data_IF_806005187052
#
_entry.id   IF_806005187052
#
_cell.length_a   1.000
_cell.length_b   1.000
_cell.length_c   1.000
_cell.angle_alpha   90.00
_cell.angle_beta   90.00
_cell.angle_gamma   90.00
#
_symmetry.space_group_name_H-M   'P 1'
#
loop_
_entity.id
_entity.type
_entity.pdbx_description
1 polymer ?
#
# COMPACT_ATOMS: atom_id res chain seq x y z
N UNK A 1 -20.51 51.60 24.03
CA UNK A 1 -20.07 50.59 24.04
C UNK A 1 -19.04 50.60 23.42
N UNK A 2 -18.24 49.23 23.66
CA UNK A 2 -17.37 48.57 23.69
C UNK A 2 -17.17 47.17 22.83
N UNK A 3 -17.08 47.09 21.80
CA UNK A 3 -17.01 46.22 21.28
C UNK A 3 -15.98 45.45 21.15
N UNK A 4 -15.30 44.26 21.84
CA UNK A 4 -14.58 43.60 21.76
C UNK A 4 -14.80 42.12 21.00
N UNK A 5 -14.72 42.36 19.69
CA UNK A 5 -14.49 41.29 18.58
C UNK A 5 -13.09 39.93 19.37
N UNK A 6 -13.59 38.96 20.18
CA UNK A 6 -12.76 37.53 20.57
C UNK A 6 -12.46 36.95 18.91
N UNK A 7 -11.45 37.28 18.59
CA UNK A 7 -11.29 36.46 17.11
C UNK A 7 -10.76 35.00 17.39
N UNK A 8 -11.22 34.19 17.87
CA UNK A 8 -10.85 32.52 17.95
C UNK A 8 -10.67 31.91 16.66
N UNK A 9 -9.50 31.81 16.26
CA UNK A 9 -8.83 31.48 15.43
C UNK A 9 -9.18 29.70 15.60
N UNK A 10 -9.96 28.87 15.36
CA UNK A 10 -9.62 27.65 15.62
C UNK A 10 -9.03 26.56 14.93
N UNK A 11 -7.64 26.81 15.52
CA UNK A 11 -6.70 25.88 14.56
C UNK A 11 -7.87 24.46 14.85
N UNK A 12 -8.70 23.76 14.18
CA UNK A 12 -8.41 22.31 14.09
C UNK A 12 -7.13 21.83 14.02
N UNK A 13 -6.80 20.58 15.26
CA UNK A 13 -5.91 19.48 14.86
C UNK A 13 -6.19 19.41 13.73
N UNK A 14 -4.99 19.41 12.23
CA UNK A 14 -5.04 18.65 11.14
C UNK A 14 -4.60 17.27 11.58
N UNK A 15 -6.01 16.54 11.97
CA UNK A 15 -5.48 14.96 12.18
C UNK A 15 -5.37 14.47 10.66
N UNK A 16 -3.95 14.29 10.40
CA UNK A 16 -3.56 13.38 9.09
C UNK A 16 -4.64 12.01 9.37
N UNK A 17 -5.02 12.01 8.37
CA UNK A 17 -6.07 10.72 8.25
C UNK A 17 -4.73 9.59 8.25
N UNK A 18 -5.14 8.46 9.00
CA UNK A 18 -4.75 7.21 8.79
C UNK A 18 -4.45 6.54 7.39
N UNK A 19 -3.39 6.16 6.92
CA UNK A 19 -2.66 5.89 5.64
C UNK A 19 -3.68 4.37 5.63
N UNK A 20 -3.66 3.71 4.14
CA UNK A 20 -4.15 2.33 3.91
C UNK A 20 -3.67 1.32 4.00
N UNK A 21 -3.38 0.39 4.37
CA UNK A 21 -2.93 -0.98 3.60
C UNK A 21 -3.69 -1.68 2.88
N UNK A 22 -2.98 -1.73 1.49
CA UNK A 22 -3.56 -2.87 0.35
C UNK A 22 -2.65 -3.94 -0.08
N UNK A 23 -3.10 -4.85 -0.98
CA UNK A 23 -2.32 -5.67 -1.77
C UNK A 23 -2.96 -6.24 -2.63
N UNK A 24 -2.30 -6.96 -3.37
CA UNK A 24 -2.93 -8.03 -4.79
C UNK A 24 -1.77 -9.01 -5.14
N UNK A 25 -2.20 -10.09 -5.52
CA UNK A 25 -1.33 -11.11 -5.89
C UNK A 25 -0.70 -10.92 -7.33
N UNK A 26 -1.64 -10.59 -8.25
CA UNK A 26 -1.22 -10.13 -9.66
C UNK A 26 -1.55 -9.28 -10.04
N UNK A 27 -0.81 -8.34 -10.89
CA UNK A 27 -1.37 -7.74 -12.24
C UNK A 27 -0.45 -7.70 -13.20
N UNK A 28 -0.98 -7.81 -14.46
CA UNK A 28 -0.24 -8.21 -15.64
C UNK A 28 -0.75 -6.91 -17.13
N UNK A 29 0.15 -5.87 -17.31
CA UNK A 29 -0.01 -5.19 -18.46
C UNK A 29 0.74 -5.05 -19.48
N UNK A 30 1.05 -6.21 -20.22
CA UNK A 30 1.73 -6.68 -21.56
C UNK A 30 1.33 -6.28 -22.61
N UNK A 31 1.76 -5.70 -23.54
CA UNK A 31 1.38 -5.62 -25.27
C UNK A 31 3.14 -6.34 -25.83
N UNK A 32 2.80 -7.59 -26.10
CA UNK A 32 4.05 -8.66 -26.74
C UNK A 32 3.98 -8.27 -28.38
N UNK A 33 4.64 -8.24 -28.93
CA UNK A 33 5.19 -8.48 -30.13
C UNK A 33 4.16 -9.49 -30.97
N UNK A 34 3.50 -8.89 -31.75
CA UNK A 34 1.85 -10.17 -32.96
C UNK A 34 1.25 -9.87 -32.15
N UNK A 35 1.04 -10.04 -30.65
CA UNK A 35 0.02 -9.82 -30.03
C UNK A 35 -1.02 -8.65 -29.34
N UNK A 36 -1.90 -9.21 -28.85
CA UNK A 36 -2.66 -7.74 -28.50
C UNK A 36 -2.51 -7.50 -26.98
N UNK A 37 -2.46 -6.12 -27.08
CA UNK A 37 -2.31 -5.77 -25.73
C UNK A 37 -3.01 -6.12 -24.34
N UNK A 38 -2.49 -6.72 -23.71
CA UNK A 38 -3.68 -7.77 -23.10
C UNK A 38 -3.47 -7.05 -21.08
N UNK A 39 -4.01 -6.50 -20.61
CA UNK A 39 -4.61 -5.79 -19.49
C UNK A 39 -5.24 -6.99 -18.67
N UNK A 40 -4.38 -7.31 -17.53
CA UNK A 40 -5.67 -8.21 -16.40
C UNK A 40 -5.45 -8.11 -15.03
N UNK A 41 -6.00 -8.21 -14.18
CA UNK A 41 -6.02 -7.96 -12.92
C UNK A 41 -6.47 -6.34 -12.09
N UNK A 42 -6.00 -6.00 -10.85
CA UNK A 42 -5.57 -7.35 -10.14
C UNK A 42 -6.00 -7.76 -9.52
N UNK A 43 -5.49 -9.10 -9.34
CA UNK A 43 -6.56 -10.50 -8.36
C UNK A 43 -6.27 -10.72 -7.50
N UNK A 44 -7.11 -10.99 -6.27
CA UNK A 44 -6.71 -11.28 -5.23
C UNK A 44 -6.77 -9.79 -4.78
N UNK A 45 -7.58 -8.82 -4.62
CA UNK A 45 -6.60 -7.00 -3.89
C UNK A 45 -8.05 -7.17 -2.57
N UNK A 46 -6.93 -7.14 -1.92
CA UNK A 46 -7.39 -6.72 -0.10
C UNK A 46 -7.52 -4.82 0.18
N UNK A 47 -8.11 -4.42 1.17
CA UNK A 47 -7.70 -3.38 1.31
C UNK A 47 -8.26 -3.37 2.85
N UNK A 48 -7.32 -2.16 3.79
CA UNK A 48 -7.92 -2.52 5.10
C UNK A 48 -8.88 -1.40 5.58
N UNK A 49 -9.17 -0.35 5.00
CA UNK A 49 -10.45 0.24 4.94
C UNK A 49 -11.79 -0.09 4.80
N UNK A 50 -11.96 -0.46 3.71
CA UNK A 50 -13.22 -0.31 2.82
C UNK A 50 -13.56 -2.11 2.32
N UNK A 51 -12.34 -3.02 2.69
CA UNK A 51 -12.33 -4.81 2.64
C UNK A 51 -12.20 -4.71 1.10
N UNK A 52 -12.11 -5.99 0.96
CA UNK A 52 -11.79 -7.18 1.37
C UNK A 52 -10.70 -7.00 2.30
N UNK A 53 -10.87 -7.71 3.36
CA UNK A 53 -9.42 -7.94 4.58
C UNK A 53 -8.91 -8.59 4.04
N UNK A 54 -9.32 -9.55 3.59
CA UNK A 54 -8.64 -10.81 2.75
C UNK A 54 -9.07 -11.48 1.57
N UNK A 55 -8.15 -11.75 0.60
CA UNK A 55 -8.94 -12.09 -0.35
C UNK A 55 -7.73 -13.06 -1.14
N UNK A 56 -8.45 -14.58 -1.38
CA UNK A 56 -8.38 -15.53 -2.25
C UNK A 56 -8.33 -16.32 -3.90
N UNK A 57 -7.52 -16.02 -4.47
CA UNK A 57 -7.95 -16.32 -6.47
C UNK A 57 -7.29 -17.53 -6.53
N UNK A 58 -8.15 -18.33 -7.20
CA UNK A 58 -7.54 -19.91 -7.06
C UNK A 58 -6.18 -20.04 -8.09
N UNK A 59 -6.27 -19.41 -9.31
CA UNK A 59 -5.06 -19.64 -10.37
C UNK A 59 -5.22 -18.66 -11.40
N UNK A 60 -4.29 -17.45 -11.75
CA UNK A 60 -4.31 -16.89 -13.02
C UNK A 60 -2.98 -17.90 -14.00
N UNK A 61 -4.07 -18.00 -15.73
CA UNK A 61 -3.47 -18.23 -16.24
C UNK A 61 -3.39 -17.30 -17.20
N UNK A 62 -2.51 -16.93 -17.96
CA UNK A 62 -2.19 -16.32 -19.04
C UNK A 62 -1.50 -16.96 -20.00
N UNK A 63 -1.69 -17.62 -21.28
CA UNK A 63 -1.01 -18.19 -21.81
C UNK A 63 -0.14 -17.93 -22.28
N UNK A 64 1.36 -18.68 -22.28
CA UNK A 64 2.65 -17.96 -22.78
C UNK A 64 3.11 -16.89 -22.28
N UNK A 65 2.56 -16.33 -20.94
CA UNK A 65 2.82 -15.32 -20.08
C UNK A 65 3.18 -15.65 -18.62
N UNK A 66 2.06 -16.24 -18.04
CA UNK A 66 2.14 -16.43 -16.65
C UNK A 66 1.09 -17.47 -16.36
N UNK A 67 1.38 -18.66 -15.28
CA UNK A 67 0.98 -19.47 -15.01
C UNK A 67 1.00 -19.55 -13.35
N UNK A 68 0.20 -19.71 -12.56
CA UNK A 68 0.31 -19.65 -10.88
C UNK A 68 -1.41 -20.25 -10.14
N UNK A 69 -0.50 -20.73 -8.77
CA UNK A 69 -1.41 -21.61 -8.00
C UNK A 69 -2.29 -20.30 -7.16
N UNK A 70 -2.94 -20.78 -6.44
CA UNK A 70 -3.57 -19.89 -5.08
C UNK A 70 -3.04 -18.78 -5.00
N UNK A 71 -3.59 -17.27 -5.22
CA UNK A 71 -3.05 -16.03 -4.70
C UNK A 71 -4.06 -15.57 -3.11
N UNK A 72 -3.08 -15.14 -1.95
CA UNK A 72 -4.17 -15.05 -1.14
C UNK A 72 -3.37 -13.67 -0.75
N UNK A 73 -4.09 -12.63 -0.33
CA UNK A 73 -3.60 -11.68 0.08
C UNK A 73 -4.52 -10.80 1.43
N UNK A 74 -3.95 -10.24 2.16
CA UNK A 74 -4.44 -9.78 3.75
C UNK A 74 -3.72 -8.31 3.61
N UNK A 75 -4.87 -7.56 4.26
CA UNK A 75 -4.46 -6.19 4.82
C UNK A 75 -5.68 -6.24 5.74
N UNK A 76 -4.06 -5.34 6.99
CA UNK A 76 -5.19 -5.32 8.09
C UNK A 76 -4.48 -3.69 8.74
N UNK A 77 -5.41 -3.41 9.46
CA UNK A 77 -5.17 -2.27 10.47
C UNK A 77 -5.27 -2.39 12.29
N UNK A 78 -4.62 -2.16 12.79
CA UNK A 78 -4.70 -2.27 14.17
C UNK A 78 -5.32 -0.94 14.42
N UNK A 79 -6.63 -1.53 15.20
CA UNK A 79 -6.94 -0.09 16.32
C UNK A 79 -7.02 0.34 16.98
N UNK A 80 -5.47 -0.18 17.85
CA UNK A 80 -5.28 0.30 18.87
C UNK A 80 -4.17 0.98 18.80
N UNK A 81 -3.16 0.59 17.87
CA UNK A 81 -1.57 1.20 17.53
C UNK A 81 -1.78 2.01 16.80
N UNK A 82 -2.58 2.04 16.00
CA UNK A 82 -3.12 2.66 14.14
C UNK A 82 -1.82 2.23 13.14
N UNK A 83 -0.94 1.09 13.27
CA UNK A 83 -0.74 0.49 12.81
C UNK A 83 -0.91 -1.05 11.46
N UNK A 84 -0.47 -0.74 10.36
CA UNK A 84 -0.62 -0.98 9.17
C UNK A 84 0.35 -2.45 8.49
N UNK A 85 -0.74 -3.79 8.15
CA UNK A 85 -0.02 -4.55 7.73
C UNK A 85 -0.28 -5.03 6.65
N UNK A 86 0.23 -5.07 5.63
CA UNK A 86 -0.18 -6.37 4.39
C UNK A 86 0.82 -7.17 3.86
N UNK A 87 -0.08 -8.11 3.41
CA UNK A 87 0.61 -9.31 2.64
C UNK A 87 0.07 -9.66 1.58
N UNK A 88 1.10 -10.29 0.56
CA UNK A 88 0.40 -10.73 -0.79
C UNK A 88 1.74 -12.33 -0.95
N UNK A 89 0.81 -13.26 -1.31
CA UNK A 89 1.32 -14.51 -1.35
C UNK A 89 0.84 -15.09 -2.59
N UNK A 90 1.84 -15.90 -3.20
CA UNK A 90 1.20 -16.54 -4.60
C UNK A 90 1.93 -17.83 -4.52
N UNK A 91 1.35 -18.97 -4.80
CA UNK A 91 1.88 -20.41 -5.13
C UNK A 91 2.44 -20.64 -6.52
N UNK A 92 2.89 -21.48 -6.77
CA UNK A 92 3.14 -22.02 -7.68
C UNK A 92 3.04 -21.62 -9.16
N UNK A 93 3.92 -20.50 -9.32
CA UNK A 93 4.47 -19.37 -9.93
C UNK A 93 5.61 -19.98 -10.89
N UNK A 94 4.46 -19.76 -12.11
CA UNK A 94 5.72 -20.00 -13.25
C UNK A 94 5.49 -18.44 -14.94
N UNK A 95 6.88 -17.86 -14.33
CA UNK A 95 7.02 -17.59 -15.51
C UNK A 95 7.28 -17.43 -16.86
N UNK A 96 6.27 -17.88 -17.92
CA UNK A 96 6.61 -18.93 -19.12
C UNK A 96 7.02 -17.56 -20.51
N UNK A 97 6.73 -16.29 -20.12
CA UNK A 97 7.81 -15.11 -20.84
C UNK A 97 9.22 -15.16 -20.59
N UNK A 98 9.71 -14.83 -19.57
CA UNK A 98 11.05 -15.61 -18.97
C UNK A 98 11.93 -16.97 -19.27
N UNK A 99 10.46 -17.97 -18.78
CA UNK A 99 11.17 -19.26 -19.49
C UNK A 99 12.18 -19.56 -20.94
N UNK A 100 10.90 -19.10 -22.02
CA UNK A 100 11.63 -18.68 -23.35
C UNK A 100 13.13 -18.39 -23.49
N UNK A 101 13.61 -17.42 -22.62
CA UNK A 101 14.83 -16.94 -22.54
C UNK A 101 15.84 -17.37 -21.59
N UNK A 102 15.54 -17.65 -20.26
CA UNK A 102 16.46 -17.85 -19.33
C UNK A 102 16.44 -19.98 -19.54
N UNK A 103 15.41 -20.34 -19.46
CA UNK A 103 15.13 -21.86 -19.84
C UNK A 103 14.37 -22.34 -18.94
N UNK A 104 13.94 -21.49 -17.72
CA UNK A 104 13.10 -21.55 -16.73
C UNK A 104 13.23 -20.50 -15.91
N UNK A 105 11.68 -20.61 -15.46
CA UNK A 105 11.00 -19.65 -14.23
C UNK A 105 10.48 -19.81 -13.57
N UNK A 106 10.31 -20.06 -12.44
CA UNK A 106 9.32 -20.69 -11.64
C UNK A 106 9.89 -20.43 -10.09
N UNK A 107 9.26 -20.60 -9.18
CA UNK A 107 8.96 -20.14 -7.54
C UNK A 107 7.92 -21.24 -7.12
N UNK A 108 7.95 -21.95 -5.94
CA UNK A 108 7.20 -22.33 -5.11
C UNK A 108 6.10 -21.22 -4.62
N UNK A 109 6.72 -20.67 -4.41
CA UNK A 109 6.25 -19.24 -3.00
C UNK A 109 6.66 -17.31 -3.58
N UNK A 110 6.14 -16.85 -3.99
CA UNK A 110 6.27 -15.76 -4.47
C UNK A 110 5.81 -14.44 -2.79
N UNK A 111 6.39 -13.96 -1.92
CA UNK A 111 5.69 -13.31 -0.67
C UNK A 111 6.56 -11.59 -1.10
N UNK A 112 5.08 -10.95 -1.36
CA UNK A 112 5.18 -9.43 -0.30
C UNK A 112 4.80 -9.43 1.23
N UNK A 113 5.59 -8.16 2.07
CA UNK A 113 5.11 -7.88 2.99
C UNK A 113 5.19 -6.66 3.37
N UNK A 114 4.27 -5.88 3.93
CA UNK A 114 4.56 -4.43 4.39
C UNK A 114 4.22 -4.22 5.63
N UNK A 115 4.67 -4.00 6.46
CA UNK A 115 4.40 -2.94 7.62
C UNK A 115 4.75 -1.89 7.92
N UNK A 116 3.66 -1.49 8.63
CA UNK A 116 3.99 0.40 8.84
C UNK A 116 3.89 0.72 10.85
N UNK A 117 4.31 0.94 11.41
CA UNK A 117 4.48 0.99 13.28
C UNK A 117 4.52 2.37 13.38
N UNK A 118 4.96 3.08 14.82
CA UNK A 118 5.19 4.30 14.85
C UNK A 118 6.45 4.51 14.20
N UNK A 119 7.35 3.48 14.50
CA UNK A 119 8.91 3.39 13.84
C UNK A 119 9.31 3.72 13.07
N UNK A 120 8.02 3.14 12.10
CA UNK A 120 8.14 3.31 10.39
C UNK A 120 7.90 2.56 9.52
N UNK A 121 7.68 2.73 8.43
CA UNK A 121 7.70 1.59 7.44
C UNK A 121 8.82 0.70 7.08
N UNK A 122 8.25 -0.29 6.57
CA UNK A 122 9.21 -1.83 6.19
C UNK A 122 8.73 -2.37 5.63
N UNK A 123 9.43 -2.84 4.45
CA UNK A 123 9.03 -4.03 3.35
C UNK A 123 9.83 -4.65 3.42
N UNK A 124 9.53 -6.22 2.69
CA UNK A 124 10.22 -7.42 2.45
C UNK A 124 9.70 -8.04 1.40
N UNK A 125 10.47 -8.69 0.65
CA UNK A 125 9.97 -9.97 -0.25
C UNK A 125 10.28 -11.50 0.20
N UNK A 126 10.12 -12.23 -0.47
CA UNK A 126 10.78 -13.71 -0.16
C UNK A 126 10.17 -14.76 -1.39
N UNK A 127 11.06 -14.95 -2.37
CA UNK A 127 11.03 -16.20 -3.33
C UNK A 127 10.96 -17.76 -2.78
N UNK A 128 10.44 -18.66 -2.49
CA UNK A 128 10.88 -19.64 -2.07
C UNK A 128 10.72 -20.88 -3.01
N UNK A 129 11.67 -21.47 -3.48
CA UNK A 129 11.80 -22.98 -4.24
C UNK A 129 12.40 -22.42 -5.78
N UNK A 130 12.88 -20.91 -6.07
CA UNK A 130 12.90 -20.26 -6.75
C UNK A 130 14.36 -20.95 -7.96
N UNK A 131 13.37 -21.57 -9.47
CA UNK A 131 14.53 -21.94 -10.48
C UNK A 131 14.25 -20.63 -11.31
N UNK A 132 15.62 -19.80 -11.68
CA UNK A 132 15.58 -18.90 -12.86
C UNK A 132 16.88 -19.35 -14.07
N UNK A 133 16.72 -20.62 -14.13
CA UNK A 133 17.66 -21.24 -15.10
C UNK A 133 19.03 -20.48 -15.14
N UNK A 134 19.31 -19.72 -16.26
CA UNK A 134 20.30 -19.70 -16.59
C UNK A 134 20.53 -18.26 -16.07
N UNK A 135 19.78 -17.40 -15.40
CA UNK A 135 19.68 -16.42 -14.88
C UNK A 135 20.32 -16.55 -13.26
N UNK A 136 21.70 -16.02 -12.66
CA UNK A 136 22.20 -15.88 -11.54
C UNK A 136 20.77 -14.86 -10.85
N UNK A 137 19.74 -15.74 -9.80
CA UNK A 137 19.22 -14.86 -9.37
C UNK A 137 19.81 -14.62 -8.15
N UNK A 138 19.27 -13.87 -7.23
CA UNK A 138 20.11 -13.72 -5.69
C UNK A 138 19.15 -14.66 -5.07
N UNK A 139 19.87 -14.82 -3.46
CA UNK A 139 19.24 -15.25 -2.35
C UNK A 139 17.46 -15.44 -2.14
N UNK A 140 16.92 -16.04 -1.78
CA UNK A 140 15.64 -16.33 -1.16
C UNK A 140 14.71 -15.28 -0.87
N UNK A 141 15.58 -14.16 -0.08
CA UNK A 141 15.24 -13.10 0.57
C UNK A 141 16.06 -11.99 -0.10
N UNK A 142 15.50 -11.49 -1.51
CA UNK A 142 16.74 -10.94 -2.04
C UNK A 142 16.85 -9.37 -1.42
N UNK A 143 17.56 -8.44 -1.41
CA UNK A 143 18.02 -6.84 -0.58
C UNK A 143 16.83 -6.24 -1.55
N UNK A 144 16.49 -5.13 -1.01
CA UNK A 144 15.87 -4.22 -1.93
C UNK A 144 16.21 -3.83 -3.30
N UNK A 145 15.06 -3.81 -4.02
CA UNK A 145 15.48 -3.01 -4.87
C UNK A 145 16.79 -4.16 -5.82
N UNK A 146 17.36 -5.33 -5.80
CA UNK A 146 17.81 -6.52 -6.41
C UNK A 146 17.21 -6.16 -8.00
N UNK A 147 17.77 -5.82 -8.73
CA UNK A 147 17.45 -5.76 -10.33
C UNK A 147 18.35 -6.86 -11.32
N UNK A 148 17.75 -7.31 -12.07
CA UNK A 148 18.45 -8.41 -12.87
C UNK A 148 17.85 -8.39 -14.37
N UNK A 149 19.07 -7.83 -15.47
CA UNK A 149 19.11 -7.86 -16.77
C UNK A 149 18.63 -9.04 -17.43
N UNK A 150 17.93 -9.35 -18.12
CA UNK A 150 17.33 -10.04 -18.70
C UNK A 150 18.25 -10.01 -20.60
N UNK A 151 18.48 -10.84 -20.85
CA UNK A 151 19.36 -10.66 -22.32
C UNK A 151 18.81 -11.54 -23.33
N UNK A 152 18.54 -11.29 -24.48
CA UNK A 152 18.19 -11.92 -25.59
C UNK A 152 19.39 -11.58 -26.96
N UNK A 153 19.83 -12.64 -27.50
CA UNK A 153 20.92 -12.16 -28.60
C UNK A 153 21.71 -11.35 -28.51
N UNK A 154 22.38 -10.71 -27.03
CA UNK A 154 23.20 -9.50 -27.08
C UNK A 154 22.85 -8.12 -26.38
N UNK A 155 21.13 -8.60 -26.18
CA UNK A 155 20.61 -7.17 -26.20
C UNK A 155 19.89 -7.26 -24.10
N UNK A 156 19.71 -6.38 -24.32
CA UNK A 156 18.98 -6.55 -22.75
C UNK A 156 17.60 -6.14 -23.04
N UNK A 157 16.49 -7.02 -23.08
CA UNK A 157 15.17 -7.04 -23.52
C UNK A 157 13.91 -7.12 -22.51
N UNK A 158 14.56 -7.25 -20.90
CA UNK A 158 13.60 -7.28 -20.19
C UNK A 158 14.21 -6.88 -18.41
N UNK A 159 13.96 -6.34 -17.65
CA UNK A 159 14.99 -6.36 -16.40
C UNK A 159 13.80 -6.82 -15.73
N UNK A 160 14.09 -7.44 -14.54
CA UNK A 160 13.54 -8.25 -13.50
C UNK A 160 13.47 -8.03 -12.49
N UNK A 161 13.02 -6.91 -11.58
CA UNK A 161 13.07 -6.54 -10.19
C UNK A 161 12.69 -7.23 -9.19
N UNK A 162 13.60 -7.34 -8.24
CA UNK A 162 12.84 -8.01 -6.96
C UNK A 162 12.85 -7.93 -5.38
N UNK A 163 12.19 -7.70 -4.73
CA UNK A 163 12.09 -6.63 -3.83
C UNK A 163 11.94 -5.01 -4.05
N UNK A 164 11.38 -4.92 -4.86
CA UNK A 164 11.03 -3.67 -5.36
C UNK A 164 10.16 -2.87 -4.31
N UNK A 165 10.97 -1.51 -3.86
CA UNK A 165 10.35 -1.06 -2.87
C UNK A 165 10.40 0.31 -3.15
N UNK A 166 8.95 1.06 -3.59
CA UNK A 166 8.76 2.34 -3.79
C UNK A 166 7.85 2.78 -2.62
N UNK A 167 9.15 4.35 -2.21
CA UNK A 167 8.74 5.41 -1.40
C UNK A 167 7.38 6.36 -2.15
N UNK A 168 6.06 6.44 -2.13
CA UNK A 168 5.32 7.07 -2.79
C UNK A 168 5.33 8.29 -2.17
N UNK A 169 4.83 9.14 -3.18
CA UNK A 169 5.12 10.66 -2.73
C UNK A 169 4.11 10.99 -1.64
N UNK A 170 2.97 10.53 -1.38
CA UNK A 170 2.08 10.42 -0.01
C UNK A 170 2.85 9.98 1.19
N UNK A 171 3.86 9.21 0.87
CA UNK A 171 4.67 9.11 1.99
C UNK A 171 4.17 7.34 2.37
N UNK A 172 3.33 6.19 1.57
CA UNK A 172 3.38 5.35 1.44
C UNK A 172 4.53 4.35 1.01
N UNK A 173 4.89 3.07 1.62
CA UNK A 173 5.72 2.28 0.94
C UNK A 173 4.92 1.36 0.06
N UNK A 174 5.56 1.37 -1.18
CA UNK A 174 4.77 -0.30 -1.91
C UNK A 174 6.04 -0.70 -1.97
N UNK A 175 5.66 -2.04 -2.24
CA UNK A 175 6.97 -3.46 -2.14
C UNK A 175 6.15 -4.08 -3.38
N UNK A 176 6.83 -4.60 -4.38
CA UNK A 176 6.33 -5.47 -5.32
C UNK A 176 7.83 -6.60 -4.84
N UNK A 177 7.23 -8.11 -4.64
CA UNK A 177 8.12 -9.11 -4.46
C UNK A 177 8.94 -9.26 -5.82
N UNK A 178 7.86 -9.37 -7.13
CA UNK A 178 8.47 -9.71 -8.49
C UNK A 178 7.79 -8.30 -9.29
N UNK A 179 8.30 -7.97 -9.95
CA UNK A 179 8.23 -6.83 -11.22
C UNK A 179 8.85 -7.29 -12.31
N UNK A 180 8.12 -7.84 -13.64
CA UNK A 180 9.21 -7.89 -14.44
C UNK A 180 9.13 -6.50 -15.64
N UNK A 181 9.58 -5.73 -16.12
CA UNK A 181 9.64 -5.12 -16.88
C UNK A 181 9.96 -5.16 -18.29
N UNK A 182 8.88 -5.76 -19.59
CA UNK A 182 9.27 -5.56 -20.52
C UNK A 182 9.91 -4.14 -21.24
N UNK A 183 11.01 -3.94 -21.76
CA UNK A 183 12.18 -2.54 -22.56
C UNK A 183 11.89 -2.97 -24.04
N UNK A 184 10.57 -1.77 -24.58
CA UNK A 184 10.51 -1.80 -25.44
C UNK A 184 11.81 -0.88 -26.86
N UNK A 185 11.97 -2.36 -27.65
CA UNK A 185 13.41 -2.09 -27.61
C UNK A 185 13.34 -2.32 -29.68
N UNK A 186 14.35 -1.59 -29.95
CA UNK A 186 15.07 -1.26 -31.49
C UNK A 186 15.31 -2.41 -32.28
N UNK A 187 15.70 -3.75 -31.41
CA UNK A 187 15.62 -4.89 -32.19
C UNK A 187 15.12 -6.39 -31.45
N UNK A 188 14.09 -6.21 -32.18
CA UNK A 188 12.85 -7.92 -31.71
C UNK A 188 12.41 -7.79 -30.05
N UNK A 189 11.85 -6.46 -29.50
CA UNK A 189 11.57 -6.67 -28.47
C UNK A 189 10.34 -7.61 -28.42
N UNK A 190 10.65 -8.36 -27.40
CA UNK A 190 9.25 -9.19 -26.82
C UNK A 190 7.65 -8.67 -26.61
N UNK A 191 8.32 -7.54 -26.16
CA UNK A 191 7.23 -6.32 -26.02
C UNK A 191 7.17 -5.36 -25.24
N UNK A 192 6.28 -4.47 -24.49
CA UNK A 192 6.29 -3.48 -24.05
C UNK A 192 5.30 -3.78 -22.84
N UNK A 193 5.55 -3.38 -21.27
CA UNK A 193 4.80 -3.23 -20.53
C UNK A 193 5.47 -3.83 -18.90
N UNK A 194 4.61 -4.11 -17.50
CA UNK A 194 4.80 -4.78 -16.62
C UNK A 194 3.75 -6.11 -16.26
N UNK A 195 4.49 -6.61 -15.13
CA UNK A 195 4.30 -8.14 -14.95
C UNK A 195 4.69 -7.89 -13.62
N UNK A 196 3.69 -8.11 -11.94
CA UNK A 196 3.74 -7.65 -10.75
C UNK A 196 3.00 -8.65 -10.26
N UNK A 197 4.13 -9.63 -9.42
CA UNK A 197 3.27 -10.58 -8.91
C UNK A 197 4.25 -9.99 -7.11
N UNK A 198 2.66 -10.78 -6.11
CA UNK A 198 2.75 -10.06 -5.11
C UNK A 198 3.28 -8.44 -4.79
N UNK A 199 2.15 -7.84 -4.89
CA UNK A 199 2.10 -6.68 -4.31
C UNK A 199 1.76 -6.02 -3.41
N UNK A 200 2.38 -5.31 -2.33
CA UNK A 200 1.57 -4.72 -1.01
C UNK A 200 2.07 -3.37 -0.88
N UNK A 201 0.93 -2.50 -0.11
CA UNK A 201 1.57 -1.07 0.24
C UNK A 201 0.77 -0.47 0.67
N UNK A 202 1.98 -0.01 2.19
CA UNK A 202 1.43 0.25 3.58
C UNK A 202 1.76 2.04 3.56
N UNK A 203 0.67 2.29 3.90
CA UNK A 203 0.55 4.02 4.42
C UNK A 203 1.11 4.14 5.50
N UNK A 204 1.13 5.41 5.89
CA UNK A 204 1.79 5.96 7.30
C UNK A 204 0.70 5.31 8.59
N UNK A 205 1.34 5.07 9.55
CA UNK A 205 0.72 4.24 10.88
C UNK A 205 -0.02 5.69 11.09
N UNK A 206 -1.67 5.42 11.60
CA UNK A 206 -2.15 6.52 12.56
C UNK A 206 -1.57 6.33 13.71
N UNK A 207 -1.08 7.93 14.23
CA UNK A 207 -1.12 8.43 15.49
C UNK A 207 -2.36 7.51 16.35
N UNK A 208 -1.68 7.12 17.40
CA UNK A 208 -2.39 6.47 18.76
C UNK A 208 -3.94 7.56 18.88
N UNK A 209 -4.87 7.18 18.55
CA UNK A 209 -6.08 8.34 18.41
C UNK A 209 -6.59 8.51 20.39
N UNK A 210 -6.20 9.83 20.60
CA UNK A 210 -6.43 9.68 22.33
C UNK A 210 -7.63 9.27 22.12
N UNK A 211 -8.24 8.13 22.42
CA UNK A 211 -9.92 8.12 22.76
C UNK A 211 -10.45 9.21 23.91
N UNK A 212 -10.92 10.14 23.35
CA UNK A 212 -11.29 11.20 24.08
C UNK A 212 -10.33 12.05 25.65
N UNK A 213 -9.26 11.47 25.53
CA UNK A 213 -9.17 11.48 27.21
C UNK A 213 -9.64 12.95 27.66
N UNK A 214 -10.40 12.26 29.21
CA UNK A 214 -11.53 13.13 29.44
C UNK A 214 -10.84 14.89 29.39
N UNK A 215 -9.99 15.11 29.70
CA UNK A 215 -9.24 16.48 29.28
C UNK A 215 -9.85 17.26 27.79
N UNK A 216 -10.88 16.60 26.71
CA UNK A 216 -11.21 17.20 25.46
C UNK A 216 -12.67 17.71 26.42
N UNK A 217 -13.47 16.46 26.93
CA UNK A 217 -14.54 17.09 27.79
C UNK A 217 -14.23 18.24 28.41
N UNK A 218 -13.10 17.91 29.36
CA UNK A 218 -12.97 19.26 30.20
C UNK A 218 -13.01 20.74 29.28
N UNK A 219 -12.05 20.63 28.42
CA UNK A 219 -11.92 21.71 27.72
C UNK A 219 -13.18 22.35 27.30
N UNK A 220 -13.95 21.10 26.62
CA UNK A 220 -15.56 21.94 25.76
C UNK A 220 -16.52 22.16 27.29
N UNK A 221 -16.31 21.41 28.26
CA UNK A 221 -17.21 22.34 29.61
C UNK A 221 -16.84 23.24 30.06
N UNK A 222 -15.61 23.41 29.94
CA UNK A 222 -14.61 25.05 30.55
C UNK A 222 -15.63 26.20 29.65
N UNK A 223 -15.01 25.63 28.30
CA UNK A 223 -15.73 26.86 26.87
C UNK A 223 -16.91 26.93 27.57
N UNK A 224 -17.75 26.35 27.97
CA UNK A 224 -19.32 26.09 27.92
C UNK A 224 -19.62 26.98 29.01
N UNK A 225 -19.15 26.75 30.04
CA UNK A 225 -18.90 27.61 31.12
C UNK A 225 -18.66 29.14 30.96
N UNK A 226 -17.85 29.59 30.75
CA UNK A 226 -17.24 30.50 30.33
C UNK A 226 -18.21 31.36 29.28
N UNK A 227 -19.06 30.86 28.87
CA UNK A 227 -20.05 31.81 28.40
C UNK A 227 -21.63 31.79 28.47
N UNK A 228 -21.44 30.59 29.84
CA UNK A 228 -23.44 30.90 30.24
C UNK A 228 -23.19 31.54 31.75
N UNK A 229 -21.66 31.81 32.20
CA UNK A 229 -21.67 32.62 33.57
C UNK A 229 -21.93 33.78 33.29
N UNK A 230 -21.37 34.67 32.31
CA UNK A 230 -21.49 36.50 32.23
C UNK A 230 -23.08 36.62 31.60
N UNK A 231 -23.66 35.44 30.53
CA UNK A 231 -24.79 35.73 29.89
C UNK A 231 -25.89 35.65 31.66
N UNK A 232 -25.94 34.53 32.34
CA UNK A 232 -26.77 34.70 33.36
C UNK A 232 -26.70 35.67 34.25
N UNK A 233 -25.32 36.27 34.34
CA UNK A 233 -25.01 37.47 35.18
C UNK A 233 -25.98 38.92 34.79
N UNK A 234 -25.81 38.79 33.26
CA UNK A 234 -26.44 40.07 32.97
C UNK A 234 -27.83 39.55 32.43
N UNK A 235 -28.54 38.52 32.37
CA UNK A 235 -29.84 38.58 32.35
C UNK A 235 -30.36 38.56 34.37
N UNK A 236 -29.74 38.48 35.25
CA UNK A 236 -30.11 38.49 36.37
C UNK A 236 -30.43 40.12 37.24
N UNK A 237 -28.70 41.04 36.52
CA UNK A 237 -29.13 42.32 36.66
C UNK A 237 -29.87 43.12 35.60
N UNK A 238 -30.61 42.56 34.67
CA UNK A 238 -32.09 43.06 33.89
C UNK A 238 -33.05 42.38 34.58
N UNK A 239 -33.19 41.82 35.68
CA UNK A 239 -34.28 41.64 35.97
C UNK A 239 -34.69 42.69 37.83
N UNK A 240 -33.24 42.83 37.73
CA UNK A 240 -33.84 43.27 39.44
C UNK A 240 -34.63 44.59 39.84
N UNK A 241 -35.91 44.65 40.29
CA UNK A 241 -36.72 45.45 40.20
C UNK A 241 -36.16 46.63 40.85
N UNK A 242 -36.41 48.00 40.49
CA UNK A 242 -36.25 49.18 41.49
C UNK A 242 -37.21 49.35 42.39
N UNK A 243 -36.36 49.22 43.58
CA UNK A 243 -36.95 49.70 44.93
C UNK A 243 -37.41 50.84 45.08
N UNK A 244 -38.79 50.94 45.20
CA UNK A 244 -39.32 52.53 45.14
C UNK A 244 -39.46 52.55 46.93
#
# INVERSE_FOLDING_TARGET
>A
MVAVAALLISATPAWAAAGDASAFGVKLDLSLLGSRATSVGPFAAAHSEDGPFTSTFKTVDVPGALSTGVLTTDSARDERSGGLAARASVVDVRVDLLAALTGSWSAEAVEAECSSTQDGLTGSARLVGLDAGTLRTPATEPAANTTVDVGALGVTVAELVLNEQVRNADGSLTVNALRLRLLDGVVGSLGSGDLVISSTTCGAAALPVPLASGAGLWIGVGALALVVLPVSYAATRRRAPEVV
#
